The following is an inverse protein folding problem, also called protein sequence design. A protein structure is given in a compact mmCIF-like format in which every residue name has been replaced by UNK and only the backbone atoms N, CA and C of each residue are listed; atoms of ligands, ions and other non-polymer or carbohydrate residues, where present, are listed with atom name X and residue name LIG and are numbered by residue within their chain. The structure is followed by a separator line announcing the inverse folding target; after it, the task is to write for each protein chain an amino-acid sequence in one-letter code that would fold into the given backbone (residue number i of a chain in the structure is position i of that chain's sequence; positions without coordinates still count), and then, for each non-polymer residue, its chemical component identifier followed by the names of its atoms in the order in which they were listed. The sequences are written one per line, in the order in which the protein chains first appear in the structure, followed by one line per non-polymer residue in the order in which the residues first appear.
data_IF_278460441157
#
_entry.id   IF_278460441157
#
_cell.length_a   1.000
_cell.length_b   1.000
_cell.length_c   1.000
_cell.angle_alpha   90.00
_cell.angle_beta   90.00
_cell.angle_gamma   90.00
#
_symmetry.space_group_name_H-M   'P 1'
#
loop_
_entity.id
_entity.type
_entity.pdbx_description
1 polymer ?
#
# COMPACT_ATOMS: atom_id res chain seq x y z
N UNK A 1 -3.76 -4.16 -9.61
CA UNK A 1 -3.89 -2.11 -9.57
C UNK A 1 -2.69 -1.78 -9.23
N UNK A 2 -2.58 -0.45 -9.59
CA UNK A 2 -1.82 0.48 -9.05
C UNK A 2 -2.40 1.40 -7.87
N UNK A 3 -1.38 2.16 -7.24
CA UNK A 3 -2.40 2.93 -5.66
C UNK A 3 -3.31 4.12 -6.33
N UNK A 4 -3.17 4.55 -7.78
CA UNK A 4 -3.98 5.72 -8.17
C UNK A 4 -5.60 4.92 -8.51
N UNK A 5 -5.24 3.76 -9.31
CA UNK A 5 -6.33 3.57 -9.67
C UNK A 5 -7.56 2.53 -8.22
N UNK A 6 -6.49 2.44 -6.93
CA UNK A 6 -7.50 1.73 -5.91
C UNK A 6 -7.70 3.16 -5.67
N UNK A 7 -7.56 4.10 -5.77
CA UNK A 7 -8.13 5.47 -4.92
C UNK A 7 -9.00 5.79 -5.62
N UNK A 8 -8.98 5.67 -6.51
CA UNK A 8 -10.03 6.24 -8.26
C UNK A 8 -11.17 5.00 -7.61
N UNK A 9 -10.74 4.17 -7.88
CA UNK A 9 -12.30 2.52 -7.60
C UNK A 9 -12.96 3.12 -6.69
N UNK A 10 -12.13 3.41 -4.98
CA UNK A 10 -12.95 4.35 -3.98
C UNK A 10 -13.73 5.03 -4.14
N UNK A 11 -13.25 6.09 -4.49
CA UNK A 11 -14.12 7.57 -5.41
C UNK A 11 -15.63 7.17 -5.81
N UNK A 12 -15.24 5.95 -6.58
CA UNK A 12 -16.37 5.95 -7.79
C UNK A 12 -17.32 4.68 -6.94
N UNK A 13 -17.00 4.30 -5.96
CA UNK A 13 -18.19 3.14 -5.16
C UNK A 13 -18.97 4.09 -4.16
N UNK A 14 -18.46 5.23 -3.51
CA UNK A 14 -19.61 5.88 -2.83
C UNK A 14 -18.67 7.35 -2.31
N UNK A 15 -19.52 8.63 -3.10
CA UNK A 15 -19.42 9.91 -2.34
C UNK A 15 -18.23 9.79 -1.47
N UNK A 16 -17.30 10.52 -1.29
CA UNK A 16 -16.19 10.62 -0.34
C UNK A 16 -15.49 9.68 0.40
N UNK A 17 -16.10 8.06 -0.46
CA UNK A 17 -14.72 6.99 -0.39
C UNK A 17 -13.56 6.80 -0.58
N UNK A 18 -12.42 6.76 0.41
CA UNK A 18 -11.38 6.81 0.15
C UNK A 18 -10.55 5.61 0.50
N UNK A 19 -9.18 5.07 -0.04
CA UNK A 19 -8.48 4.16 0.42
C UNK A 19 -8.18 4.44 2.24
N UNK A 20 -8.28 3.09 3.10
CA UNK A 20 -8.16 3.64 4.42
C UNK A 20 -7.12 4.53 5.47
N UNK A 21 -7.36 4.88 5.87
CA UNK A 21 -6.29 5.85 6.76
C UNK A 21 -6.70 5.20 8.48
N UNK A 22 -5.28 5.50 8.72
CA UNK A 22 -5.07 4.07 10.09
C UNK A 22 -4.42 5.35 10.74
N UNK A 23 -5.09 5.73 12.28
CA UNK A 23 -5.11 6.48 13.31
C UNK A 23 -4.78 6.24 14.61
N UNK A 24 -4.71 4.68 14.72
CA UNK A 24 -4.06 4.03 16.38
C UNK A 24 -3.51 2.35 15.63
N UNK A 25 -2.90 2.17 16.68
CA UNK A 25 -2.64 0.59 16.68
C UNK A 25 -3.95 0.04 16.88
N UNK A 26 -4.85 0.22 17.37
CA UNK A 26 -6.15 -0.34 17.63
C UNK A 26 -7.29 -0.76 16.00
N UNK A 27 -6.73 0.39 15.22
CA UNK A 27 -7.38 0.54 14.43
C UNK A 27 -6.30 -0.38 12.93
N UNK A 28 -5.34 -0.22 13.19
CA UNK A 28 -4.13 -1.25 12.59
C UNK A 28 -4.71 -2.38 12.65
N UNK A 29 -4.63 -3.35 13.87
CA UNK A 29 -4.67 -4.50 14.48
C UNK A 29 -6.47 -5.17 13.68
N UNK A 30 -6.97 -3.83 13.55
CA UNK A 30 -8.76 -4.73 13.27
C UNK A 30 -8.72 -4.61 11.75
N UNK A 31 -7.57 -3.54 10.91
CA UNK A 31 -7.59 -3.75 9.48
C UNK A 31 -6.71 -5.31 9.45
N UNK A 32 -5.92 -5.20 9.46
CA UNK A 32 -5.13 -6.53 9.62
C UNK A 32 -5.92 -7.94 10.01
N UNK A 33 -6.49 -7.87 11.18
CA UNK A 33 -7.78 -8.97 11.32
C UNK A 33 -8.88 -8.86 10.44
N UNK A 34 -9.49 -7.99 9.26
CA UNK A 34 -10.27 -8.02 8.39
C UNK A 34 -9.61 -8.43 6.91
N UNK A 35 -8.26 -7.97 6.65
CA UNK A 35 -7.46 -8.09 5.53
C UNK A 35 -7.10 -9.91 5.37
N UNK A 36 -6.92 -10.13 6.91
CA UNK A 36 -6.64 -11.91 6.81
C UNK A 36 -7.63 -12.90 6.64
N UNK A 37 -8.61 -12.32 7.04
CA UNK A 37 -10.18 -13.12 7.25
C UNK A 37 -11.02 -13.31 5.78
N UNK A 38 -10.88 -11.74 5.27
CA UNK A 38 -11.01 -11.64 3.83
C UNK A 38 -10.22 -12.17 2.55
N UNK A 39 -8.57 -12.22 2.70
CA UNK A 39 -7.71 -12.74 1.59
C UNK A 39 -6.82 -13.66 1.86
N UNK A 40 -6.35 -14.06 0.50
CA UNK A 40 -5.85 -15.12 0.67
C UNK A 40 -4.34 -15.47 0.94
N UNK A 41 -3.29 -16.38 0.93
CA UNK A 41 -1.65 -16.61 1.60
C UNK A 41 -1.16 -15.73 1.15
N UNK A 42 -1.17 -14.23 0.70
CA UNK A 42 -0.52 -13.09 1.12
C UNK A 42 -1.56 -11.38 1.02
N UNK A 43 -2.01 -11.43 2.10
CA UNK A 43 -2.87 -9.98 1.62
C UNK A 43 -1.81 -9.10 1.36
N UNK A 44 -1.78 -8.85 0.08
CA UNK A 44 -1.68 -7.11 -0.27
C UNK A 44 -2.48 -6.43 -0.32
N UNK A 45 -2.76 -4.60 0.17
CA UNK A 45 -3.94 -4.19 -0.04
C UNK A 45 -3.12 -2.82 0.01
N UNK A 46 -3.07 -1.68 -0.79
CA UNK A 46 -3.09 -0.57 -0.66
C UNK A 46 -4.11 0.30 0.33
N UNK A 47 -3.22 1.38 1.06
CA UNK A 47 -3.64 2.30 1.94
C UNK A 47 -3.84 3.62 1.66
N UNK A 48 -4.39 4.14 2.38
CA UNK A 48 -4.47 6.08 1.67
C UNK A 48 -3.55 6.64 1.74
N UNK A 49 -1.95 6.30 2.73
CA UNK A 49 -1.04 6.73 3.15
C UNK A 49 -0.25 6.86 1.64
N UNK A 50 0.36 8.18 1.23
CA UNK A 50 1.65 8.54 -0.01
C UNK A 50 2.03 9.76 0.75
N UNK A 51 3.41 10.10 0.19
CA UNK A 51 3.95 11.24 -0.47
C UNK A 51 4.21 11.80 -1.25
N UNK A 52 3.82 11.85 -2.35
CA UNK A 52 3.39 11.93 -3.85
C UNK A 52 3.71 13.35 -3.91
N UNK A 53 3.19 14.51 -3.34
CA UNK A 53 2.60 15.75 -3.21
C UNK A 53 4.42 16.34 -2.99
N UNK A 54 5.27 15.72 -2.00
CA UNK A 54 6.24 16.35 -1.11
C UNK A 54 7.60 15.19 -0.76
N UNK A 55 8.15 14.23 -1.11
CA UNK A 55 8.68 13.37 -0.60
C UNK A 55 9.27 13.37 0.28
N UNK A 56 9.19 12.29 1.20
CA UNK A 56 9.52 12.33 2.72
C UNK A 56 7.92 13.07 3.80
N UNK A 57 6.92 13.60 3.24
CA UNK A 57 6.19 14.06 3.74
C UNK A 57 4.75 13.55 3.41
N UNK A 58 4.39 12.53 4.06
CA UNK A 58 3.26 11.11 3.94
C UNK A 58 1.66 12.04 4.44
N UNK A 59 1.30 11.45 3.77
CA UNK A 59 0.00 12.18 3.91
C UNK A 59 -1.28 11.38 3.61
N UNK A 60 -2.42 11.04 4.55
CA UNK A 60 -3.67 10.26 4.06
C UNK A 60 -4.41 10.96 2.41
N UNK A 61 -5.20 10.19 1.67
CA UNK A 61 -5.28 10.52 0.53
C UNK A 61 -7.32 10.71 0.93
N UNK A 62 -7.72 10.73 1.98
CA UNK A 62 -8.72 11.50 2.35
C UNK A 62 -8.86 12.80 3.31
N UNK A 63 -7.60 13.40 3.55
CA UNK A 63 -7.39 14.28 3.57
C UNK A 63 -7.29 14.61 5.80
N UNK A 64 -6.99 13.23 6.23
CA UNK A 64 -6.60 13.12 7.96
C UNK A 64 -5.67 13.45 7.96
N UNK A 65 -5.68 13.48 9.73
CA UNK A 65 -4.20 14.03 9.70
C UNK A 65 -3.34 12.40 10.09
N UNK A 66 -2.08 12.97 9.31
CA UNK A 66 -1.23 11.99 9.31
C UNK A 66 0.27 11.37 10.49
N UNK A 67 -0.84 10.74 11.85
CA UNK A 67 -0.48 11.19 12.93
C UNK A 67 0.21 9.93 13.63
N UNK A 68 -0.02 8.55 13.15
CA UNK A 68 0.37 7.21 13.14
C UNK A 68 0.59 6.52 12.07
N UNK A 69 1.58 5.92 12.44
CA UNK A 69 2.43 4.74 11.45
C UNK A 69 2.67 3.76 11.45
N UNK A 70 2.89 2.61 11.10
CA UNK A 70 3.06 1.22 11.57
C UNK A 70 3.88 0.54 10.60
N UNK A 71 5.11 1.72 10.18
CA UNK A 71 5.91 1.18 8.94
C UNK A 71 6.82 0.01 9.22
N UNK A 72 6.83 -0.77 8.42
CA UNK A 72 7.75 -2.61 8.51
C UNK A 72 9.29 -2.25 9.00
N UNK A 73 10.27 -2.37 9.48
CA UNK A 73 11.49 -2.30 9.50
C UNK A 73 12.18 -1.90 8.44
N UNK A 74 12.78 -0.68 8.57
CA UNK A 74 13.51 0.00 7.00
C UNK A 74 12.56 0.59 6.44
N UNK A 75 10.94 1.06 6.57
CA UNK A 75 10.16 1.69 5.81
C UNK A 75 9.64 3.25 6.18
N UNK A 76 9.57 3.99 5.71
CA UNK A 76 9.75 4.33 4.27
C UNK A 76 11.03 4.68 4.20
N UNK A 77 11.37 3.67 2.91
CA UNK A 77 13.04 4.06 2.28
C UNK A 77 13.28 4.77 0.87
N UNK A 78 12.13 5.25 0.47
CA UNK A 78 11.90 5.54 -0.82
C UNK A 78 12.74 5.10 -1.77
N UNK A 79 12.72 3.40 -2.40
CA UNK A 79 13.89 3.05 -2.81
C UNK A 79 13.93 3.34 -4.22
N UNK A 80 14.80 3.65 -4.67
CA UNK A 80 15.45 4.22 -6.06
C UNK A 80 14.80 5.25 -6.35
N UNK A 81 14.40 6.33 -5.47
CA UNK A 81 13.47 7.54 -5.60
C UNK A 81 12.38 7.39 -6.59
N UNK A 82 11.60 6.34 -5.93
CA UNK A 82 10.74 5.37 -6.87
C UNK A 82 9.05 5.22 -6.24
N UNK A 83 9.11 5.37 -4.81
CA UNK A 83 8.16 5.03 -4.03
C UNK A 83 7.39 5.71 -3.10
N UNK A 84 6.10 6.13 -3.56
CA UNK A 84 5.51 6.95 -2.89
C UNK A 84 4.25 6.68 -2.18
N UNK A 85 3.86 5.35 -2.30
CA UNK A 85 2.54 4.97 -2.21
C UNK A 85 2.47 3.83 -0.81
N UNK A 86 1.97 3.85 0.20
CA UNK A 86 1.81 2.98 1.46
C UNK A 86 0.82 1.77 1.21
N UNK A 87 1.34 0.51 1.57
CA UNK A 87 0.41 -0.84 1.51
C UNK A 87 0.55 -1.31 2.52
N UNK A 88 -0.62 -2.41 3.01
CA UNK A 88 0.07 -3.44 4.05
C UNK A 88 1.04 -4.71 3.26
N UNK A 89 1.78 -4.61 4.09
CA UNK A 89 2.52 -5.90 4.25
C UNK A 89 2.23 -7.51 3.76
N UNK A 90 2.74 -8.60 3.51
CA UNK A 90 2.24 -9.53 3.19
C UNK A 90 1.56 -10.47 4.19
N UNK A 91 1.78 -10.12 5.59
CA UNK A 91 1.68 -10.73 6.69
C UNK A 91 -0.05 -9.76 7.41
N UNK A 92 -0.28 -8.39 6.63
CA UNK A 92 -1.02 -7.65 6.94
C UNK A 92 -0.76 -6.77 8.58
N UNK A 93 0.42 -6.80 8.86
CA UNK A 93 0.90 -6.29 10.00
C UNK A 93 1.51 -4.76 9.71
N UNK A 94 1.98 -4.58 9.23
CA UNK A 94 2.76 -3.28 8.68
C UNK A 94 2.86 -2.46 7.37
N UNK A 95 3.27 -1.27 7.56
CA UNK A 95 2.80 -0.62 5.78
C UNK A 95 4.47 -0.87 5.79
N UNK A 96 4.16 -1.23 4.31
CA UNK A 96 5.68 -1.06 2.76
C UNK A 96 5.54 0.23 1.85
N UNK A 97 6.33 0.98 1.88
CA UNK A 97 6.39 1.84 0.41
C UNK A 97 6.57 0.84 -0.86
N UNK A 98 5.46 1.25 -1.62
CA UNK A 98 5.54 0.85 -3.20
C UNK A 98 5.75 1.77 -4.52
N UNK A 99 5.46 1.15 -6.28
CA UNK A 99 5.28 1.63 -6.30
C UNK A 99 4.62 0.63 -7.77
N UNK A 100 3.49 1.32 -8.35
CA UNK A 100 2.88 1.08 -9.31
C UNK A 100 2.37 -0.35 -9.87
N UNK A 101 1.31 -1.29 -10.93
CA UNK A 101 0.43 -2.01 -10.69
C UNK A 101 1.43 -3.25 -10.27
N UNK A 102 1.26 -3.92 -9.66
CA UNK A 102 1.71 -5.87 -9.19
C UNK A 102 2.13 -6.06 -10.60
N UNK A 103 3.60 -6.82 -10.45
CA UNK A 103 3.75 -7.42 -11.61
C UNK A 103 2.97 -8.74 -10.77
N UNK A 104 2.20 -9.35 -12.16
CA UNK A 104 1.67 -10.87 -11.61
C UNK A 104 2.87 -11.41 -11.01
N UNK A 105 2.49 -12.62 -9.84
CA UNK A 105 3.89 -13.34 -9.53
C UNK A 105 4.37 -14.30 -10.23
N UNK A 106 4.34 -14.17 -11.26
CA UNK A 106 5.01 -14.95 -12.53
C UNK A 106 6.22 -14.43 -13.36
N UNK A 107 6.46 -13.16 -12.63
CA UNK A 107 7.47 -12.39 -14.01
C UNK A 107 9.01 -12.88 -13.39
N UNK A 108 8.81 -13.72 -12.57
CA UNK A 108 10.34 -14.41 -11.97
C UNK A 108 10.82 -15.49 -12.85
N UNK A 109 10.38 -15.74 -14.00
CA UNK A 109 10.75 -16.79 -14.61
C UNK A 109 11.20 -16.94 -16.13
N UNK A 110 11.29 -15.86 -16.93
CA UNK A 110 11.45 -15.29 -18.07
C UNK A 110 12.74 -14.37 -18.34
N UNK A 111 13.63 -14.51 -17.94
CA UNK A 111 15.05 -14.39 -18.34
C UNK A 111 16.36 -15.49 -18.10
N UNK A 112 15.88 -16.23 -18.66
CA UNK A 112 16.82 -17.18 -19.31
C UNK A 112 16.22 -17.88 -20.52
N UNK A 113 17.05 -17.93 -21.52
CA UNK A 113 17.11 -18.06 -23.01
C UNK A 113 16.96 -16.80 -23.81
N UNK A 114 18.03 -16.12 -23.85
CA UNK A 114 18.22 -15.51 -25.28
C UNK A 114 19.62 -15.49 -25.73
N UNK A 115 20.10 -16.47 -25.52
CA UNK A 115 21.58 -16.83 -26.07
C UNK A 115 21.76 -18.22 -26.56
N UNK A 116 21.18 -18.62 -27.47
CA UNK A 116 20.84 -20.09 -29.04
C UNK A 116 20.25 -19.42 -29.50
#
# INVERSE_FOLDING_TARGET
MDWMSAEAFCQRLVKGAHLVSVHSQEQNDFLVKLVRANMNSTPRMWIGANDRGTEGRWTWSDGSPFVFTAWSTGEPNDYFRREDCGMLNWSGEYFLQHRGPHAPVSWLQLEHWSEM
#
